data_IF_271740358843
#
_entry.id   IF_271740358843
#
_cell.length_a   1.000
_cell.length_b   1.000
_cell.length_c   1.000
_cell.angle_alpha   90.00
_cell.angle_beta   90.00
_cell.angle_gamma   90.00
#
_symmetry.space_group_name_H-M   'P 1'
#
loop_
_entity.id
_entity.type
_entity.pdbx_description
1 polymer ?
#
# COMPACT_ATOMS: atom_id res chain seq x y z
N UNK A 1 11.97 -1.37 -2.53
CA UNK A 1 12.69 -2.50 -2.23
C UNK A 1 11.53 -3.56 -2.10
N UNK A 2 11.60 -4.59 -2.78
CA UNK A 2 10.34 -5.68 -2.58
C UNK A 2 11.23 -7.04 -1.92
N UNK A 3 10.28 -7.95 -1.15
CA UNK A 3 10.91 -8.92 -0.54
C UNK A 3 9.57 -9.86 -0.82
N UNK A 4 10.06 -10.98 -1.15
CA UNK A 4 9.24 -12.18 -1.74
C UNK A 4 9.09 -13.24 -0.60
N UNK A 5 7.42 -13.27 -0.45
CA UNK A 5 7.67 -13.95 1.50
C UNK A 5 6.73 -15.02 0.98
N UNK A 6 6.43 -16.28 2.33
CA UNK A 6 5.08 -16.74 1.97
C UNK A 6 4.23 -16.32 2.29
N UNK A 7 3.85 -15.16 2.65
CA UNK A 7 2.59 -14.50 2.60
C UNK A 7 2.10 -13.66 0.92
N UNK A 8 3.08 -13.68 0.25
CA UNK A 8 3.07 -12.60 -1.30
C UNK A 8 4.29 -11.63 -0.95
N UNK A 9 4.26 -11.04 -1.97
CA UNK A 9 5.15 -9.78 -2.26
C UNK A 9 5.46 -8.41 -0.75
N UNK A 10 6.02 -8.05 -0.52
CA UNK A 10 6.14 -7.09 0.41
C UNK A 10 6.64 -6.01 -0.34
N UNK A 11 6.01 -4.39 -0.86
CA UNK A 11 7.04 -3.38 -1.52
C UNK A 11 7.21 -2.15 -0.30
N UNK A 12 8.40 -1.98 -0.27
CA UNK A 12 8.46 -0.79 0.49
C UNK A 12 8.95 0.07 -0.27
N UNK A 13 8.68 1.10 -0.48
CA UNK A 13 8.99 2.64 -1.46
C UNK A 13 9.20 3.72 -0.14
N UNK A 14 10.38 4.48 -0.98
CA UNK A 14 10.29 5.98 -0.87
C UNK A 14 9.19 7.11 -1.20
N UNK A 15 9.34 7.38 -2.57
CA UNK A 15 8.40 8.32 -2.65
C UNK A 15 7.71 7.78 -3.64
N UNK A 16 8.07 6.73 -4.74
CA UNK A 16 6.90 5.98 -5.81
C UNK A 16 6.65 6.53 -7.01
N UNK A 17 7.65 7.73 -7.60
CA UNK A 17 7.61 8.08 -8.14
C UNK A 17 7.54 7.47 -9.39
N UNK A 18 7.36 6.82 -9.80
CA UNK A 18 7.36 5.05 -11.45
C UNK A 18 6.09 4.76 -11.10
N UNK A 19 5.16 5.36 -9.87
CA UNK A 19 3.92 5.00 -9.68
C UNK A 19 3.79 3.64 -9.07
N UNK A 20 2.78 3.55 -8.08
CA UNK A 20 2.69 2.09 -7.30
C UNK A 20 2.39 0.99 -8.20
N UNK A 21 1.43 1.52 -8.77
CA UNK A 21 0.83 0.05 -9.93
C UNK A 21 2.06 -0.08 -10.74
N UNK A 22 2.54 0.37 -11.42
CA UNK A 22 3.81 0.05 -12.32
C UNK A 22 4.98 -0.61 -11.09
N UNK A 23 4.88 0.22 -10.34
CA UNK A 23 6.12 -0.81 -9.13
C UNK A 23 5.59 -2.34 -8.86
N UNK A 24 4.38 -2.55 -8.57
CA UNK A 24 3.88 -3.23 -8.73
C UNK A 24 3.83 -4.50 -9.83
N UNK A 25 2.89 -4.22 -10.53
CA UNK A 25 3.30 -4.85 -11.94
C UNK A 25 4.97 -5.23 -12.27
N UNK A 26 5.75 -4.68 -11.98
CA UNK A 26 7.43 -4.82 -12.30
C UNK A 26 7.48 -5.85 -11.29
N UNK A 27 7.42 -6.06 -10.32
CA UNK A 27 8.01 -6.43 -9.07
C UNK A 27 6.91 -8.27 -9.40
N UNK A 28 5.78 -8.85 -9.35
CA UNK A 28 5.08 -9.51 -9.82
C UNK A 28 5.88 -9.96 -11.12
N UNK A 29 6.12 -9.11 -12.45
CA UNK A 29 6.34 -9.86 -12.81
C UNK A 29 8.19 -10.30 -13.10
N UNK A 30 8.72 -9.98 -12.30
CA UNK A 30 10.17 -10.10 -12.45
C UNK A 30 10.70 -11.10 -10.91
N UNK A 31 9.80 -10.85 -10.06
CA UNK A 31 10.25 -11.61 -8.47
C UNK A 31 9.24 -13.02 -8.32
N UNK A 32 7.99 -12.70 -8.49
CA UNK A 32 7.47 -13.86 -8.90
C UNK A 32 6.20 -13.24 -8.18
N UNK A 33 4.94 -13.85 -9.95
CA UNK A 33 3.46 -13.32 -9.84
C UNK A 33 2.28 -14.63 -8.82
N UNK A 34 2.35 -13.18 -7.73
CA UNK A 34 1.73 -13.69 -6.58
C UNK A 34 0.92 -12.56 -6.07
N UNK A 35 -0.38 -12.34 -5.20
CA UNK A 35 -0.22 -11.56 -4.18
C UNK A 35 0.33 -10.61 -3.67
N UNK A 36 -0.02 -9.61 -3.44
CA UNK A 36 0.74 -8.31 -2.14
C UNK A 36 0.22 -8.57 -1.10
N UNK A 37 1.16 -8.80 -0.51
CA UNK A 37 0.80 -8.99 1.45
C UNK A 37 0.55 -7.75 1.92
N UNK A 38 1.58 -6.74 1.33
CA UNK A 38 1.88 -5.49 1.97
C UNK A 38 2.26 -4.22 0.62
N UNK A 39 2.27 -2.89 0.69
CA UNK A 39 2.78 -1.97 0.14
C UNK A 39 2.83 -0.86 1.38
N UNK A 40 4.10 -0.42 1.64
CA UNK A 40 4.37 0.27 2.68
C UNK A 40 5.56 1.48 2.02
N UNK A 41 4.70 2.42 2.73
CA UNK A 41 5.21 3.88 1.86
C UNK A 41 5.27 5.08 1.80
N UNK A 42 5.89 5.81 0.67
CA UNK A 42 5.38 7.03 0.06
C UNK A 42 5.10 6.38 -1.73
N UNK A 43 3.98 7.17 -2.29
CA UNK A 43 3.22 6.85 -3.21
C UNK A 43 2.92 7.85 -4.53
N UNK A 44 3.15 8.88 -3.90
CA UNK A 44 3.12 10.17 -4.65
C UNK A 44 1.74 10.12 -5.51
N UNK A 45 0.74 10.17 -4.02
CA UNK A 45 -0.68 9.99 -4.37
C UNK A 45 -1.51 11.22 -3.96
N UNK A 46 -0.61 12.26 -3.14
CA UNK A 46 -1.08 13.52 -2.12
C UNK A 46 -1.85 14.56 -3.26
N UNK A 47 -2.04 13.93 -4.89
CA UNK A 47 -2.82 15.15 -5.74
C UNK A 47 -3.49 14.36 -6.12
N UNK A 48 -3.68 12.86 -6.17
CA UNK A 48 -4.39 12.44 -6.99
C UNK A 48 -6.18 12.50 -6.67
N UNK A 49 -7.09 12.53 -7.87
CA UNK A 49 -7.98 12.70 -8.45
C UNK A 49 -8.85 11.45 -7.80
N UNK A 50 -10.34 11.51 -7.71
CA UNK A 50 -10.86 10.64 -7.27
C UNK A 50 -10.75 9.34 -8.71
N UNK A 51 -10.64 9.67 -9.66
CA UNK A 51 -10.71 8.91 -11.27
C UNK A 51 -9.32 8.10 -10.79
N UNK A 52 -8.20 8.94 -10.78
CA UNK A 52 -7.10 7.85 -10.20
C UNK A 52 -6.85 7.29 -9.25
N UNK A 53 -7.51 7.91 -8.04
CA UNK A 53 -8.29 6.76 -7.04
C UNK A 53 -8.75 5.52 -7.18
N UNK A 54 -10.19 5.58 -7.99
CA UNK A 54 -10.84 4.65 -8.09
C UNK A 54 -9.99 3.63 -9.41
N UNK A 55 -9.23 4.23 -10.07
CA UNK A 55 -8.45 3.06 -11.11
C UNK A 55 -7.21 2.58 -10.40
N UNK A 56 -6.51 3.55 -9.10
CA UNK A 56 -5.34 2.97 -8.99
C UNK A 56 -6.17 1.82 -7.22
N UNK A 57 -7.20 1.74 -7.43
CA UNK A 57 -8.09 0.41 -5.91
C UNK A 57 -8.06 -0.23 -6.85
N UNK A 58 -8.90 -0.38 -8.10
CA UNK A 58 -9.33 -1.50 -8.99
C UNK A 58 -8.47 -2.21 -9.07
N UNK A 59 -6.68 -1.74 -9.90
CA UNK A 59 -5.48 -2.35 -9.78
C UNK A 59 -4.97 -2.82 -8.56
N UNK A 60 -4.99 -2.71 -7.86
CA UNK A 60 -4.76 -3.09 -6.06
C UNK A 60 -5.46 -4.12 -5.73
N UNK A 61 -6.84 -4.46 -6.33
CA UNK A 61 -7.98 -5.25 -5.56
C UNK A 61 -7.19 -6.46 -6.66
N UNK A 62 -7.03 -6.10 -7.69
CA UNK A 62 -6.89 -7.50 -8.41
C UNK A 62 -5.68 -8.52 -8.29
N UNK A 63 -4.39 -7.67 -7.74
CA UNK A 63 -3.35 -7.79 -6.57
C UNK A 63 -3.56 -8.24 -5.68
N UNK A 64 -4.69 -8.85 -4.79
CA UNK A 64 -5.01 -8.92 -3.63
C UNK A 64 -4.09 -8.18 -2.42
N UNK A 65 -4.00 -7.00 -2.81
CA UNK A 65 -3.19 -6.17 -1.97
C UNK A 65 -3.77 -6.26 -0.31
N UNK A 66 -3.66 -7.03 0.81
CA UNK A 66 -3.51 -7.51 1.70
C UNK A 66 -3.54 -5.90 3.12
N UNK A 67 -2.56 -5.00 2.73
CA UNK A 67 -1.91 -4.71 3.61
C UNK A 67 -1.71 -2.83 3.21
N UNK A 68 -1.64 -1.49 3.75
CA UNK A 68 -1.38 -0.26 2.96
C UNK A 68 -0.98 0.11 3.74
N UNK A 69 0.14 0.61 3.81
CA UNK A 69 0.73 1.69 4.73
C UNK A 69 1.07 3.43 4.20
N UNK A 70 0.14 4.08 3.66
CA UNK A 70 0.30 5.58 2.78
C UNK A 70 1.07 6.19 3.37
N UNK A 71 2.51 6.85 3.72
CA UNK A 71 3.40 7.86 4.48
C UNK A 71 3.84 8.81 3.49
N UNK A 72 4.40 9.65 4.39
CA UNK A 72 5.39 11.03 3.45
C UNK A 72 4.20 11.52 1.82
N UNK A 73 4.40 11.36 0.65
CA UNK A 73 3.55 11.79 -0.47
C UNK A 73 2.78 11.22 -1.41
N UNK A 74 2.42 10.06 -0.41
CA UNK A 74 0.97 9.69 -0.19
C UNK A 74 0.04 10.77 -0.35
N UNK A 75 -0.18 11.03 0.72
CA UNK A 75 -1.10 11.89 1.38
C UNK A 75 -2.10 11.23 2.20
N UNK A 76 -2.62 12.04 3.18
CA UNK A 76 -3.68 11.59 3.91
C UNK A 76 -5.00 11.02 3.50
N UNK A 77 -5.65 12.12 2.65
CA UNK A 77 -6.68 12.22 1.79
C UNK A 77 -7.04 10.95 0.90
N UNK A 78 -5.77 10.24 0.10
CA UNK A 78 -5.30 9.56 -0.72
C UNK A 78 -5.68 8.40 0.24
N UNK A 79 -4.62 8.30 1.64
CA UNK A 79 -5.00 7.03 2.23
C UNK A 79 -6.47 6.71 2.51
N UNK A 80 -7.38 7.45 3.07
CA UNK A 80 -8.72 7.52 3.09
C UNK A 80 -9.24 7.01 2.41
N UNK A 81 -9.14 7.75 1.11
CA UNK A 81 -9.89 7.44 -0.44
C UNK A 81 -9.73 5.92 -0.73
N UNK A 82 -8.03 5.49 -0.48
CA UNK A 82 -8.47 3.98 -0.80
C UNK A 82 -8.28 3.34 0.06
N UNK A 83 -8.93 3.46 1.34
CA UNK A 83 -9.23 2.49 2.25
C UNK A 83 -10.53 2.17 1.73
N UNK A 84 -11.34 2.94 1.71
CA UNK A 84 -12.97 3.13 1.38
C UNK A 84 -13.19 2.42 0.13
N UNK A 85 -12.28 2.27 -1.11
CA UNK A 85 -12.53 1.80 -2.65
C UNK A 85 -12.01 0.18 -2.06
N UNK A 86 -10.71 0.17 -1.22
CA UNK A 86 -10.32 -1.61 -1.22
C UNK A 86 -11.00 -2.22 -0.38
N UNK A 87 -12.09 -1.16 0.83
CA UNK A 87 -12.98 -1.82 1.85
C UNK A 87 -11.92 -2.45 2.83
N UNK A 88 -11.18 -1.96 2.98
CA UNK A 88 -9.83 -2.31 4.03
C UNK A 88 -10.32 -1.64 5.33
N UNK A 89 -9.90 -2.74 6.53
CA UNK A 89 -10.26 -1.95 7.98
C UNK A 89 -9.23 -1.03 8.48
N UNK A 90 -9.13 -0.69 9.15
CA UNK A 90 -8.14 0.56 9.83
C UNK A 90 -6.80 -0.58 9.99
N UNK A 91 -6.92 -1.34 10.25
CA UNK A 91 -5.68 -2.56 10.83
C UNK A 91 -5.14 -2.74 9.55
N UNK A 92 -5.78 -2.32 8.62
CA UNK A 92 -4.77 -3.36 6.94
C UNK A 92 -4.86 -1.69 6.01
N UNK A 93 -5.23 -0.55 6.36
CA UNK A 93 -5.03 0.71 5.02
C UNK A 93 -5.09 1.48 6.22
N UNK A 94 -3.67 1.98 6.98
CA UNK A 94 -3.87 3.69 7.52
C UNK A 94 -2.60 4.44 6.88
N UNK A 95 -2.29 5.50 7.51
CA UNK A 95 -1.09 6.47 7.49
C UNK A 95 -0.05 6.10 7.97
N UNK A 96 1.12 6.24 7.14
CA UNK A 96 2.17 5.88 8.03
C UNK A 96 3.08 7.19 8.83
N UNK A 97 2.45 6.74 10.29
CA UNK A 97 2.93 7.63 11.77
C UNK A 97 3.75 7.20 12.51
N UNK A 98 4.65 8.03 13.10
CA UNK A 98 5.26 7.65 14.02
C UNK A 98 4.89 6.52 14.52
N UNK A 99 5.27 5.30 15.06
CA UNK A 99 5.04 4.47 16.28
C UNK A 99 4.16 2.83 15.22
N UNK A 100 3.98 3.18 13.58
CA UNK A 100 2.98 2.26 13.11
C UNK A 100 4.35 1.62 12.81
N UNK A 101 3.89 0.06 12.96
CA UNK A 101 4.63 -1.28 12.65
C UNK A 101 4.04 -2.30 11.72
N UNK A 102 4.49 -3.07 10.88
CA UNK A 102 4.32 -3.63 10.08
C UNK A 102 5.71 -5.30 10.41
N UNK A 103 4.64 -6.28 10.71
CA UNK A 103 5.32 -7.84 10.62
C UNK A 103 4.77 -8.38 9.81
N UNK A 104 4.66 -9.71 9.23
CA UNK A 104 4.88 -10.78 8.77
C UNK A 104 3.56 -11.74 9.45
N UNK A 105 3.77 -11.64 10.39
CA UNK A 105 3.40 -12.56 11.29
C UNK A 105 1.57 -11.57 12.28
N UNK A 106 1.20 -10.60 12.20
CA UNK A 106 1.13 -9.73 12.78
C UNK A 106 -0.11 -9.07 11.66
N UNK A 107 0.76 -8.66 10.69
CA UNK A 107 0.12 -7.44 9.88
C UNK A 107 0.53 -6.26 10.25
N UNK A 108 -0.60 -5.15 10.02
CA UNK A 108 -0.30 -3.52 10.21
C UNK A 108 -0.50 -2.97 11.48
N UNK A 109 0.12 -2.26 12.06
CA UNK A 109 -0.22 -1.94 13.44
C UNK A 109 0.22 -0.04 13.32
N UNK A 110 -1.19 0.18 13.13
CA UNK A 110 -1.23 2.14 12.81
C UNK A 110 -0.72 2.66 13.86
N UNK A 111 -0.13 2.40 15.17
CA UNK A 111 0.61 2.75 16.09
C UNK A 111 -1.06 4.15 16.79
N UNK A 112 -0.50 4.73 17.65
CA UNK A 112 -1.50 5.59 18.65
C UNK A 112 -1.81 6.70 17.94
N UNK A 113 -0.83 7.28 17.02
CA UNK A 113 -1.06 8.84 16.18
C UNK A 113 -1.80 8.38 15.14
N UNK A 114 -2.04 7.62 14.34
CA UNK A 114 -2.58 6.79 12.83
C UNK A 114 -3.86 5.92 13.31
N UNK A 115 -4.84 5.97 14.50
CA UNK A 115 -5.14 4.91 14.87
C UNK A 115 -6.84 5.33 14.71
#
# INVERSE_FOLDING_TARGET
MVLDTDKGLVLISGCGHAGIINTLEYARRKVRETRVHAALGGFHLFEADAATLDWTAAKLRTMEVGNFLGAHCTGIESVFGLRQRLDLPRASCAVGAVGARFSLKSGLDPGAIAR
#
